data_IF_326515678432
#
_entry.id   IF_326515678432
#
_cell.length_a   1.000
_cell.length_b   1.000
_cell.length_c   1.000
_cell.angle_alpha   90.00
_cell.angle_beta   90.00
_cell.angle_gamma   90.00
#
_symmetry.space_group_name_H-M   'P 1'
#
loop_
_entity.id
_entity.type
_entity.pdbx_description
1 polymer ?
#
# COMPACT_ATOMS: atom_id res chain seq x y z
N UNK A 1 13.70 -1.39 -11.34
CA UNK A 1 13.87 -0.58 -10.27
C UNK A 1 12.42 0.32 -10.68
N UNK A 2 13.17 1.45 -11.12
CA UNK A 2 12.12 2.58 -11.42
C UNK A 2 10.68 2.28 -12.13
N UNK A 3 10.68 1.58 -12.99
CA UNK A 3 9.71 1.04 -14.03
C UNK A 3 8.57 0.28 -12.75
N UNK A 4 9.08 -1.04 -12.25
CA UNK A 4 8.37 -1.61 -11.24
C UNK A 4 8.13 -0.59 -10.38
N UNK A 5 8.42 0.04 -9.37
CA UNK A 5 8.04 0.97 -8.81
C UNK A 5 6.92 1.41 -9.28
N UNK A 6 7.06 2.34 -10.33
CA UNK A 6 6.00 3.25 -10.73
C UNK A 6 4.61 2.62 -11.30
N UNK A 7 4.68 0.93 -11.53
CA UNK A 7 3.72 0.47 -11.65
C UNK A 7 2.95 -0.26 -10.31
N UNK A 8 3.56 -0.22 -9.65
CA UNK A 8 3.03 -0.74 -8.35
C UNK A 8 2.33 0.95 -7.85
N UNK A 9 2.88 1.76 -7.55
CA UNK A 9 2.07 3.25 -7.23
C UNK A 9 1.21 3.58 -8.20
N UNK A 10 0.90 3.30 -9.34
CA UNK A 10 -0.13 3.54 -10.52
C UNK A 10 -0.95 2.65 -10.12
N UNK A 11 -0.84 1.03 -9.73
CA UNK A 11 -1.18 0.04 -9.47
C UNK A 11 -2.29 0.38 -8.44
N UNK A 12 -1.14 0.73 -7.37
CA UNK A 12 -1.98 1.21 -6.59
C UNK A 12 -3.20 2.40 -6.49
N UNK A 13 -3.00 3.12 -6.92
CA UNK A 13 -3.81 4.52 -7.03
C UNK A 13 -4.89 4.03 -7.81
N UNK A 14 -5.14 3.20 -9.06
CA UNK A 14 -5.87 2.77 -9.71
C UNK A 14 -6.60 1.88 -9.43
N UNK A 15 -6.28 0.96 -8.21
CA UNK A 15 -6.99 -0.13 -7.68
C UNK A 15 -7.89 0.74 -6.21
N UNK A 16 -7.39 1.77 -5.64
CA UNK A 16 -8.06 2.56 -4.79
C UNK A 16 -9.28 2.92 -5.50
N UNK A 17 -8.94 3.73 -6.53
CA UNK A 17 -9.82 4.72 -7.42
C UNK A 17 -11.37 3.83 -8.11
N UNK A 18 -11.28 3.06 -9.04
CA UNK A 18 -12.10 1.77 -9.09
C UNK A 18 -12.91 1.37 -8.65
N UNK A 19 -12.06 1.20 -6.95
CA UNK A 19 -13.02 0.73 -5.78
C UNK A 19 -13.55 1.27 -5.46
N UNK A 20 -13.19 2.90 -4.92
CA UNK A 20 -14.01 3.92 -4.40
C UNK A 20 -15.42 4.12 -5.79
N UNK A 21 -14.99 4.15 -6.70
CA UNK A 21 -15.84 4.56 -7.61
C UNK A 21 -17.07 3.36 -7.73
N UNK A 22 -16.98 1.86 -7.99
CA UNK A 22 -17.82 1.00 -7.93
C UNK A 22 -18.55 0.52 -6.34
N UNK A 23 -17.96 0.84 -5.23
CA UNK A 23 -18.25 1.02 -4.08
C UNK A 23 -19.71 2.06 -3.95
N UNK A 24 -19.56 3.08 -4.48
CA UNK A 24 -20.42 4.40 -4.60
C UNK A 24 -21.72 4.20 -5.54
N UNK A 25 -21.36 3.20 -6.34
CA UNK A 25 -22.31 2.95 -7.39
C UNK A 25 -22.96 1.53 -7.44
N UNK A 26 -22.32 0.76 -6.66
CA UNK A 26 -23.13 -0.56 -6.06
C UNK A 26 -24.00 -0.65 -5.17
N UNK A 27 -23.33 0.37 -4.09
CA UNK A 27 -23.89 -0.59 -2.52
C UNK A 27 -24.36 -1.38 -1.61
N UNK A 28 -23.58 -2.75 -2.14
CA UNK A 28 -23.42 -3.95 -1.72
C UNK A 28 -22.24 -4.49 -1.14
N UNK A 29 -22.48 -4.66 0.28
CA UNK A 29 -21.48 -5.09 0.80
C UNK A 29 -20.91 -6.39 0.77
N UNK A 30 -20.72 -7.05 -0.05
CA UNK A 30 -20.53 -8.00 -1.30
C UNK A 30 -19.31 -7.24 -1.62
N UNK A 31 -19.67 -6.86 -2.95
CA UNK A 31 -18.51 -5.89 -3.06
C UNK A 31 -17.55 -5.45 -2.49
N UNK A 32 -17.63 -4.08 -1.35
CA UNK A 32 -16.80 -3.93 -0.37
C UNK A 32 -15.96 -4.93 -0.26
N UNK A 33 -16.40 -6.06 0.24
CA UNK A 33 -15.51 -7.21 0.93
C UNK A 33 -14.68 -7.68 -0.23
N UNK A 34 -14.64 -7.91 -1.40
CA UNK A 34 -14.08 -8.20 -2.70
C UNK A 34 -13.00 -7.34 -2.89
N UNK A 35 -13.49 -6.22 -2.82
CA UNK A 35 -12.58 -5.15 -3.05
C UNK A 35 -11.10 -4.82 -1.79
N UNK A 36 -11.79 -5.45 -0.48
CA UNK A 36 -10.69 -5.32 0.56
C UNK A 36 -10.09 -6.38 0.00
N UNK A 37 -10.23 -7.46 -0.04
CA UNK A 37 -9.01 -8.47 -0.28
C UNK A 37 -8.81 -8.26 -1.49
N UNK A 38 -9.10 -7.55 -2.22
CA UNK A 38 -8.11 -6.76 -3.62
C UNK A 38 -6.98 -6.44 -3.34
N UNK A 39 -7.66 -4.73 -2.97
CA UNK A 39 -6.33 -3.99 -3.17
C UNK A 39 -5.75 -4.27 -1.54
N UNK A 40 -6.03 -5.09 -0.60
CA UNK A 40 -5.45 -5.21 0.92
C UNK A 40 -3.80 -6.51 0.38
N UNK A 41 -4.40 -7.49 -1.06
CA UNK A 41 -3.80 -8.16 -1.02
C UNK A 41 -2.77 -7.97 -2.31
N UNK A 42 -3.16 -6.92 -2.92
CA UNK A 42 -2.16 -6.22 -4.01
C UNK A 42 -1.04 -5.36 -2.84
N UNK A 43 -1.26 -4.51 -1.70
CA UNK A 43 -0.66 -4.17 -0.73
C UNK A 43 0.51 -4.93 0.04
N UNK A 44 -0.15 -6.18 0.51
CA UNK A 44 0.70 -7.31 0.79
C UNK A 44 1.72 -7.76 -0.32
N UNK A 45 1.44 -7.84 -1.05
CA UNK A 45 2.34 -8.87 -2.32
C UNK A 45 3.22 -7.18 -2.50
N UNK A 46 3.08 -6.38 -2.89
CA UNK A 46 3.98 -5.20 -2.99
C UNK A 46 4.80 -5.03 -1.96
N UNK A 47 4.31 -5.10 -0.86
CA UNK A 47 5.34 -5.26 0.34
C UNK A 47 6.38 -6.18 0.64
N UNK A 48 5.68 -7.39 0.30
CA UNK A 48 6.68 -8.95 0.15
C UNK A 48 7.90 -8.57 -0.62
N UNK A 49 7.61 -7.69 -2.05
CA UNK A 49 8.33 -7.82 -3.00
C UNK A 49 8.90 -6.75 -2.66
N UNK A 50 9.10 -5.75 -2.18
CA UNK A 50 10.03 -4.49 -1.96
C UNK A 50 11.15 -4.67 -0.36
N UNK A 51 10.38 -5.78 0.41
CA UNK A 51 11.03 -7.04 1.50
C UNK A 51 12.22 -7.70 0.66
N UNK A 52 11.60 -8.46 0.05
CA UNK A 52 12.39 -9.44 -0.91
C UNK A 52 13.43 -8.90 -1.17
N UNK A 53 13.65 -7.84 -2.13
CA UNK A 53 14.52 -7.17 -2.70
C UNK A 53 15.14 -5.90 -2.12
N UNK A 54 15.40 -5.89 -0.66
CA UNK A 54 15.51 -4.92 -0.32
C UNK A 54 15.61 -3.82 -0.69
N UNK A 55 14.85 -3.05 -1.09
CA UNK A 55 14.37 -2.12 -1.97
C UNK A 55 13.82 -0.87 -0.68
N UNK A 56 14.54 0.14 -0.32
CA UNK A 56 14.07 0.76 0.45
C UNK A 56 13.59 0.71 2.08
N UNK A 57 14.43 -0.55 2.53
CA UNK A 57 14.01 -1.00 3.83
C UNK A 57 15.26 -1.04 4.62
N UNK A 58 15.14 0.50 4.58
CA UNK A 58 16.16 0.97 5.91
C UNK A 58 15.72 0.51 7.38
N UNK A 59 16.47 0.52 8.39
CA UNK A 59 16.26 -0.37 9.76
C UNK A 59 15.74 0.74 10.27
N UNK A 60 14.37 0.96 10.96
CA UNK A 60 13.83 2.31 11.65
C UNK A 60 13.27 3.12 10.37
N UNK A 61 12.88 2.67 9.13
CA UNK A 61 12.56 3.36 8.03
C UNK A 61 10.82 3.36 8.03
N UNK A 62 10.29 4.66 7.52
CA UNK A 62 8.66 4.44 7.26
C UNK A 62 7.87 3.41 6.58
N UNK A 63 9.05 2.71 6.19
CA UNK A 63 8.35 1.64 5.31
C UNK A 63 8.61 0.34 5.92
N UNK A 64 9.40 0.10 6.90
CA UNK A 64 9.22 -0.99 7.66
C UNK A 64 8.23 -0.98 9.37
N UNK A 65 8.23 0.24 9.62
CA UNK A 65 7.26 0.51 10.60
C UNK A 65 5.43 -0.08 9.79
N UNK A 66 5.64 0.64 8.36
CA UNK A 66 4.33 0.09 7.99
C UNK A 66 3.69 -1.42 7.94
N UNK A 67 5.03 -1.80 7.55
CA UNK A 67 5.33 -3.74 7.17
C UNK A 67 4.89 -4.14 8.68
N UNK A 68 5.20 -3.96 9.91
CA UNK A 68 4.82 -4.55 11.03
C UNK A 68 3.84 -4.11 11.35
N UNK A 69 2.94 -2.87 11.01
CA UNK A 69 2.09 -2.22 10.80
C UNK A 69 0.57 -3.14 10.56
N UNK A 70 0.53 -3.46 9.24
CA UNK A 70 0.10 -4.04 8.31
C UNK A 70 0.21 -5.55 8.98
N UNK A 71 1.43 -6.35 9.11
CA UNK A 71 1.24 -7.64 9.44
C UNK A 71 0.58 -7.71 10.82
N UNK A 72 0.49 -7.38 11.49
CA UNK A 72 0.00 -7.07 12.92
C UNK A 72 -1.48 -6.95 12.82
N UNK A 73 -1.96 -6.17 11.71
CA UNK A 73 -3.56 -5.93 11.39
C UNK A 73 -3.85 -7.46 11.09
N UNK A 74 -3.19 -7.71 10.11
CA UNK A 74 -3.85 -9.02 9.50
C UNK A 74 -3.57 -10.39 10.74
N UNK A 75 -2.72 -10.31 11.09
CA UNK A 75 -2.75 -10.97 12.13
C UNK A 75 -4.06 -11.37 13.55
N UNK A 76 -4.26 -9.86 13.75
CA UNK A 76 -5.57 -9.67 14.21
C UNK A 76 -6.58 -9.76 14.16
N UNK A 77 -7.03 -9.84 12.77
CA UNK A 77 -8.20 -10.09 11.91
C UNK A 77 -9.15 -11.31 12.54
N UNK A 78 -8.40 -11.92 12.86
CA UNK A 78 -9.46 -13.28 13.52
C UNK A 78 -10.11 -13.13 14.63
N UNK A 79 -9.40 -12.55 15.44
CA UNK A 79 -9.74 -12.18 16.62
C UNK A 79 -10.71 -11.11 16.96
N UNK A 80 -12.00 -10.89 15.82
CA UNK A 80 -12.50 -9.80 15.73
C UNK A 80 -12.26 -8.63 15.48
N UNK A 81 -11.13 -8.34 15.09
CA UNK A 81 -10.65 -6.77 14.74
C UNK A 81 -11.17 -5.88 13.19
N UNK A 82 -12.08 -7.07 12.38
CA UNK A 82 -12.59 -6.70 10.94
C UNK A 82 -13.02 -5.49 10.99
N UNK A 83 -13.84 -4.75 12.20
CA UNK A 83 -14.50 -3.78 12.19
C UNK A 83 -13.53 -2.32 12.51
N UNK A 84 -12.75 -2.47 13.54
CA UNK A 84 -11.45 -1.39 12.70
C UNK A 84 -10.69 -1.93 11.50
N UNK A 85 -10.42 -2.70 11.53
CA UNK A 85 -10.11 -3.00 9.83
C UNK A 85 -10.40 -2.76 8.56
N UNK A 86 -12.28 -2.13 9.11
CA UNK A 86 -12.75 -1.45 7.93
C UNK A 86 -12.44 -0.23 7.68
N UNK A 87 -12.29 0.65 8.63
CA UNK A 87 -12.22 1.96 9.08
C UNK A 87 -10.41 2.53 8.72
N UNK A 88 -9.52 1.72 9.54
CA UNK A 88 -8.26 1.57 9.14
C UNK A 88 -7.69 1.11 7.83
N UNK A 89 -8.11 0.72 7.16
CA UNK A 89 -7.51 -0.35 5.92
C UNK A 89 -7.41 1.12 5.08
N UNK A 90 -7.92 1.96 4.48
CA UNK A 90 -8.53 3.11 3.56
C UNK A 90 -7.58 4.08 4.57
N UNK A 91 -7.48 4.66 5.28
CA UNK A 91 -6.39 5.32 6.06
C UNK A 91 -4.84 4.84 5.42
N UNK A 92 -4.83 3.42 5.69
CA UNK A 92 -3.55 2.66 5.82
C UNK A 92 -3.01 2.77 4.43
N UNK A 93 -4.20 2.49 3.16
CA UNK A 93 -4.12 2.58 1.88
C UNK A 93 -3.22 3.62 1.07
N UNK A 94 -4.08 4.56 1.17
CA UNK A 94 -3.50 6.38 1.12
C UNK A 94 -2.33 6.57 1.75
N UNK A 95 -1.90 6.26 2.75
CA UNK A 95 -0.91 6.37 3.54
C UNK A 95 0.60 5.67 2.70
N UNK A 96 0.18 4.63 2.54
CA UNK A 96 1.06 3.42 1.65
C UNK A 96 1.00 4.18 0.44
N UNK A 97 0.36 4.55 -0.49
CA UNK A 97 0.38 5.27 -1.79
C UNK A 97 1.11 6.24 -1.58
N UNK A 98 1.20 7.20 -0.66
CA UNK A 98 1.93 8.72 -0.13
C UNK A 98 3.32 8.21 0.15
N UNK A 99 3.92 7.12 0.73
CA UNK A 99 5.15 6.42 0.90
C UNK A 99 5.51 6.33 -0.34
N UNK A 100 4.80 5.30 -1.62
CA UNK A 100 5.11 5.04 -2.66
C UNK A 100 5.86 6.26 -3.34
N UNK A 101 4.70 7.10 -3.28
CA UNK A 101 4.45 8.20 -4.40
C UNK A 101 6.02 9.11 -3.58
N UNK A 102 6.08 9.35 -2.69
CA UNK A 102 7.64 10.15 -2.06
C UNK A 102 8.58 9.46 -2.51
N UNK A 103 8.65 7.98 -2.64
CA UNK A 103 9.97 6.87 -3.21
C UNK A 103 10.46 7.08 -4.71
N UNK A 104 8.82 7.56 -5.01
CA UNK A 104 9.47 7.69 -6.62
C UNK A 104 9.75 8.89 -7.13
N UNK A 105 8.94 9.93 -6.04
CA UNK A 105 9.07 11.24 -6.23
C UNK A 105 10.28 11.59 -6.16
N UNK A 106 11.08 11.55 -4.55
CA UNK A 106 11.91 12.38 -4.06
C UNK A 106 12.91 10.94 -4.00
N UNK A 107 13.28 10.05 -3.93
CA UNK A 107 14.30 9.15 -3.85
C UNK A 107 14.60 8.55 -5.28
N UNK A 108 14.16 8.63 -6.31
CA UNK A 108 14.28 8.69 -7.64
C UNK A 108 14.71 9.54 -8.62
N UNK A 109 14.57 10.85 -8.11
CA UNK A 109 14.98 11.87 -8.73
C UNK A 109 16.81 11.72 -8.54
N UNK A 110 17.09 12.13 -9.68
CA UNK A 110 19.13 11.80 -9.68
C UNK A 110 19.37 12.56 -8.47
N UNK A 111 20.24 11.98 -7.78
CA UNK A 111 20.88 12.91 -6.81
C UNK A 111 21.87 14.67 -7.23
N UNK A 112 21.67 15.33 -7.36
CA UNK A 112 22.22 16.27 -7.38
C UNK A 112 23.52 16.80 -7.36
N UNK A 113 24.10 15.74 -6.06
CA UNK A 113 25.45 15.62 -5.92
C UNK A 113 26.20 14.97 -6.89
N UNK A 114 25.74 14.68 -7.96
CA UNK A 114 26.45 13.95 -8.86
C UNK A 114 26.68 14.81 -10.58
N UNK A 115 25.97 15.94 -10.38
CA UNK A 115 25.98 17.09 -11.45
C UNK A 115 27.11 18.27 -11.04
N UNK A 116 27.81 18.13 -9.59
CA UNK A 116 29.03 18.51 -9.45
C UNK A 116 30.84 18.31 -9.78
#
# INVERSE_FOLDING_TARGET
MKKIKTIDLWGGILLILSFLIWSLIGRNMMITIIGYVIVGGWQVSSMAMHAYYHWFNEKKGRRWIYGWITVFSIITMPLGSYILLLFTAPVMASYYAWICYKEVYLKMQRPLALLK
#
